data_IF_165349837410
#
_entry.id   IF_165349837410
#
_cell.length_a   1.000
_cell.length_b   1.000
_cell.length_c   1.000
_cell.angle_alpha   90.00
_cell.angle_beta   90.00
_cell.angle_gamma   90.00
#
_symmetry.space_group_name_H-M   'P 1'
#
loop_
_entity.id
_entity.type
_entity.pdbx_description
1 polymer ?
#
# COMPACT_ATOMS: atom_id res chain seq x y z
N UNK A 1 30.08 34.03 -0.42
CA UNK A 1 31.46 33.86 0.20
C UNK A 1 31.11 33.49 1.82
N UNK A 2 30.98 32.48 2.29
CA UNK A 2 31.92 31.60 2.84
C UNK A 2 31.79 32.15 4.85
N UNK A 3 30.82 31.82 5.32
CA UNK A 3 31.42 31.20 6.61
C UNK A 3 31.94 32.38 8.16
N UNK A 4 31.68 31.96 9.02
CA UNK A 4 31.47 30.79 10.44
C UNK A 4 30.46 31.06 11.20
N UNK A 5 29.93 30.62 12.38
CA UNK A 5 30.29 29.85 13.06
C UNK A 5 30.87 30.27 14.25
N UNK A 6 29.62 30.59 15.54
CA UNK A 6 30.79 31.09 17.11
C UNK A 6 30.38 29.30 17.85
N UNK A 7 31.28 28.93 17.86
CA UNK A 7 31.97 27.78 18.95
C UNK A 7 31.50 27.96 20.24
N UNK A 8 30.81 27.31 20.91
CA UNK A 8 30.67 27.30 22.55
C UNK A 8 30.43 25.75 22.70
N UNK A 9 31.79 25.27 23.65
CA UNK A 9 32.08 23.85 24.02
C UNK A 9 31.38 23.98 25.67
N UNK A 10 30.98 22.85 26.49
CA UNK A 10 31.03 22.46 27.21
C UNK A 10 30.79 21.22 27.36
N UNK A 11 32.35 20.59 28.16
CA UNK A 11 32.54 19.30 28.51
C UNK A 11 31.92 18.61 29.60
N UNK A 12 31.93 17.41 29.43
CA UNK A 12 32.67 16.39 30.55
C UNK A 12 32.09 14.98 30.44
N UNK A 13 32.93 13.67 30.10
CA UNK A 13 33.16 12.78 30.58
C UNK A 13 33.81 11.52 30.43
N UNK A 14 34.53 11.29 31.45
CA UNK A 14 36.39 10.84 31.68
C UNK A 14 36.09 9.67 30.96
N UNK A 15 37.34 9.07 30.20
CA UNK A 15 37.79 7.80 30.06
C UNK A 15 39.67 7.75 31.03
N UNK A 16 39.72 6.81 30.93
CA UNK A 16 41.23 6.51 32.15
C UNK A 16 41.89 6.08 30.73
N UNK A 17 42.96 6.43 30.98
CA UNK A 17 44.42 6.33 30.89
C UNK A 17 45.23 5.04 30.52
N UNK A 18 45.72 5.30 29.16
CA UNK A 18 46.58 4.04 27.88
C UNK A 18 47.66 4.72 28.60
N UNK A 19 48.93 3.40 29.04
CA UNK A 19 50.10 3.58 29.29
C UNK A 19 51.00 2.92 27.87
N UNK A 20 51.50 3.77 27.06
CA UNK A 20 53.46 3.95 27.20
C UNK A 20 53.74 2.62 26.70
N UNK A 21 54.64 2.75 25.42
CA UNK A 21 56.37 2.54 24.94
C UNK A 21 56.20 0.97 24.91
N UNK A 22 55.93 0.32 23.24
CA UNK A 22 57.61 0.71 23.44
C UNK A 22 58.05 0.35 21.33
N UNK A 23 59.05 1.04 21.18
CA UNK A 23 59.88 1.10 19.68
C UNK A 23 60.34 0.19 19.52
N UNK A 24 59.87 -0.96 18.00
CA UNK A 24 61.09 -0.92 17.65
C UNK A 24 60.81 -1.54 16.15
N UNK A 25 61.91 -0.36 15.24
CA UNK A 25 61.90 -0.19 13.90
C UNK A 25 62.79 -1.74 13.39
N UNK A 26 62.15 -2.08 11.94
CA UNK A 26 63.26 -2.79 11.12
C UNK A 26 62.67 -2.10 9.69
N UNK A 27 64.04 -1.06 9.61
CA UNK A 27 63.66 -0.58 7.46
C UNK A 27 63.68 -1.93 6.54
N UNK A 28 62.99 -1.94 6.07
CA UNK A 28 63.03 -2.26 4.56
C UNK A 28 62.60 -1.55 3.53
N UNK A 29 63.05 -1.15 2.71
CA UNK A 29 62.88 -0.95 1.61
C UNK A 29 61.80 -1.34 0.52
N UNK A 30 60.98 -1.03 0.28
CA UNK A 30 60.33 -1.84 -1.17
C UNK A 30 59.25 -0.88 -1.60
N UNK A 31 59.26 -0.11 -2.60
CA UNK A 31 57.75 0.17 -3.84
C UNK A 31 56.55 0.50 -3.32
N UNK A 32 56.83 1.97 -3.58
CA UNK A 32 55.27 2.45 -4.02
C UNK A 32 54.26 1.94 -4.59
N UNK A 33 53.31 1.35 -4.09
CA UNK A 33 51.95 0.98 -5.03
C UNK A 33 50.59 1.58 -4.08
N UNK A 34 49.83 2.31 -4.95
CA UNK A 34 48.83 3.39 -4.17
C UNK A 34 47.86 2.10 -4.26
N UNK A 35 47.68 1.69 -3.35
CA UNK A 35 46.23 0.70 -3.22
C UNK A 35 45.67 1.64 -2.02
N UNK A 36 44.36 2.40 -2.89
CA UNK A 36 43.05 2.98 -1.95
C UNK A 36 42.55 1.64 -2.16
N UNK A 37 41.81 1.41 -1.13
CA UNK A 37 40.55 0.63 -0.57
C UNK A 37 39.52 1.56 -1.36
N UNK A 38 39.25 1.32 -1.94
CA UNK A 38 37.83 1.99 -2.85
C UNK A 38 36.91 0.40 -2.56
N UNK A 39 36.36 0.46 -1.36
CA UNK A 39 35.06 0.08 -0.72
C UNK A 39 34.14 0.28 -1.89
N UNK A 40 33.83 -0.71 -2.53
CA UNK A 40 32.39 -0.70 -3.45
C UNK A 40 31.17 -0.58 -2.38
N UNK A 41 30.56 0.07 -2.15
CA UNK A 41 28.88 -0.34 -1.71
C UNK A 41 28.01 -1.46 -2.88
N UNK A 42 28.76 -2.09 -3.40
CA UNK A 42 27.75 -3.03 -4.03
C UNK A 42 26.93 -3.76 -3.38
N UNK A 43 25.31 -2.63 -3.53
CA UNK A 43 24.27 -3.64 -3.24
C UNK A 43 23.93 -4.65 -4.38
N UNK A 44 24.76 -5.76 -4.06
CA UNK A 44 24.79 -7.05 -4.80
C UNK A 44 23.06 -7.86 -4.82
N UNK A 45 22.20 -6.96 -5.73
CA UNK A 45 20.95 -7.18 -6.36
C UNK A 45 21.34 -8.99 -7.14
N UNK A 46 21.60 -9.73 -6.00
CA UNK A 46 21.86 -11.25 -6.78
C UNK A 46 20.39 -11.56 -6.76
N UNK A 47 19.85 -11.51 -8.40
CA UNK A 47 18.61 -11.46 -9.25
C UNK A 47 17.92 -11.12 -8.91
N UNK A 48 16.92 -10.33 -10.30
CA UNK A 48 15.44 -9.42 -10.37
C UNK A 48 14.53 -10.95 -10.43
N UNK A 49 13.67 -10.31 -9.35
CA UNK A 49 12.16 -11.26 -9.27
C UNK A 49 11.39 -10.76 -10.52
N UNK A 50 11.17 -11.95 -11.22
CA UNK A 50 10.18 -11.22 -12.35
C UNK A 50 10.85 -11.68 -14.37
N UNK A 51 10.89 -12.47 -14.58
CA UNK A 51 11.32 -12.62 -15.56
C UNK A 51 10.13 -13.40 -16.69
N UNK A 52 9.16 -12.69 -16.67
CA UNK A 52 8.05 -12.80 -17.64
C UNK A 52 7.69 -11.86 -18.32
N UNK A 53 8.02 -11.61 -19.21
CA UNK A 53 7.53 -10.83 -20.70
C UNK A 53 8.81 -10.27 -20.83
N UNK A 54 9.25 -9.60 -22.03
CA UNK A 54 10.23 -9.46 -23.21
C UNK A 54 10.76 -7.56 -22.47
N UNK A 55 10.27 -7.24 -21.37
CA UNK A 55 10.38 -6.14 -21.59
C UNK A 55 11.77 -5.88 -20.32
N UNK A 56 12.92 -5.62 -20.70
CA UNK A 56 14.17 -5.31 -20.10
C UNK A 56 14.16 -4.38 -19.55
N UNK A 57 13.47 -4.01 -18.49
CA UNK A 57 13.71 -2.78 -17.79
C UNK A 57 15.27 -2.34 -17.55
N UNK A 58 15.22 -0.78 -18.60
CA UNK A 58 16.57 -0.56 -18.15
C UNK A 58 17.04 -0.09 -16.72
N UNK A 59 18.33 -0.41 -16.42
CA UNK A 59 18.85 -0.29 -15.20
C UNK A 59 18.92 1.14 -15.02
N UNK A 60 18.56 1.65 -15.90
CA UNK A 60 18.17 3.65 -15.27
C UNK A 60 16.73 3.76 -14.96
N UNK A 61 15.71 2.80 -15.63
CA UNK A 61 14.50 3.11 -15.00
C UNK A 61 14.23 2.44 -13.57
N UNK A 62 15.29 1.76 -13.29
CA UNK A 62 14.95 0.71 -11.69
C UNK A 62 16.19 2.23 -10.85
N UNK A 63 17.09 2.58 -11.05
CA UNK A 63 18.06 3.48 -10.68
C UNK A 63 17.22 5.30 -10.51
N UNK A 64 16.78 5.86 -11.41
CA UNK A 64 16.30 6.92 -11.55
C UNK A 64 14.88 6.88 -12.29
N UNK A 65 13.49 6.15 -11.57
CA UNK A 65 12.58 6.15 -12.31
C UNK A 65 11.69 7.33 -12.71
N UNK A 66 11.22 7.71 -13.60
CA UNK A 66 10.48 8.89 -14.15
C UNK A 66 9.48 9.13 -12.97
N UNK A 67 9.27 10.41 -12.44
CA UNK A 67 8.88 11.10 -11.34
C UNK A 67 7.25 10.83 -11.88
N UNK A 68 6.51 10.49 -12.87
CA UNK A 68 5.24 9.80 -12.89
C UNK A 68 4.90 8.39 -12.63
N UNK A 69 5.98 7.62 -11.98
CA UNK A 69 5.90 6.17 -11.40
C UNK A 69 6.60 6.37 -9.64
N UNK A 70 6.65 7.57 -9.44
CA UNK A 70 6.63 7.55 -7.87
C UNK A 70 5.82 7.62 -7.19
N UNK A 71 5.36 7.33 -6.41
CA UNK A 71 3.89 7.24 -5.30
C UNK A 71 4.60 7.76 -3.51
N UNK A 72 4.03 8.65 -3.02
CA UNK A 72 4.07 8.71 -1.77
C UNK A 72 2.81 8.56 -1.15
N UNK A 73 2.67 7.18 -0.86
CA UNK A 73 1.58 7.22 0.33
C UNK A 73 1.97 6.62 1.16
N UNK A 74 1.13 7.25 2.22
CA UNK A 74 1.12 6.49 4.02
C UNK A 74 0.11 5.65 4.38
N UNK A 75 0.22 4.68 5.15
CA UNK A 75 -0.91 4.27 5.78
C UNK A 75 -1.38 4.58 7.17
N UNK A 76 -2.50 4.88 7.00
CA UNK A 76 -3.05 5.17 8.56
C UNK A 76 -4.06 4.44 8.91
N UNK A 77 -3.81 3.95 10.19
CA UNK A 77 -4.49 2.92 10.77
C UNK A 77 -4.92 3.37 12.42
N UNK A 78 -6.14 2.60 12.82
CA UNK A 78 -6.37 2.31 14.48
C UNK A 78 -4.89 1.76 14.90
N UNK A 79 -4.97 2.05 16.28
CA UNK A 79 -3.70 0.41 16.79
C UNK A 79 -4.23 -1.00 16.84
N UNK A 80 -3.64 -1.39 16.25
CA UNK A 80 -3.84 -3.27 16.51
C UNK A 80 -4.83 -3.07 14.99
N UNK A 81 -5.35 -2.40 14.01
CA UNK A 81 -5.80 -2.79 13.08
C UNK A 81 -4.72 -3.30 11.67
N UNK A 82 -3.15 -3.54 12.34
CA UNK A 82 -2.64 -4.30 11.34
C UNK A 82 -1.49 -3.21 10.30
N UNK A 83 -1.64 -1.88 10.87
CA UNK A 83 -0.59 -0.99 9.89
C UNK A 83 0.84 -2.11 9.76
N UNK A 84 1.59 -2.02 10.58
CA UNK A 84 2.58 -2.89 10.85
C UNK A 84 2.80 -4.41 9.93
N UNK A 85 1.76 -5.05 10.07
CA UNK A 85 1.84 -5.91 9.68
C UNK A 85 1.68 -5.66 7.84
N UNK A 86 0.46 -4.97 7.29
CA UNK A 86 0.22 -4.69 5.47
C UNK A 86 1.99 -3.78 5.38
N UNK A 87 2.21 -3.05 6.31
CA UNK A 87 3.38 -2.38 5.59
C UNK A 87 4.18 -3.52 5.42
N UNK A 88 4.85 -4.74 6.29
CA UNK A 88 6.06 -5.70 6.17
C UNK A 88 5.54 -6.67 4.81
N UNK A 89 4.34 -6.61 4.46
CA UNK A 89 3.61 -7.58 3.69
C UNK A 89 4.22 -6.66 1.99
N UNK A 90 3.94 -5.60 2.20
CA UNK A 90 4.10 -4.61 0.72
C UNK A 90 5.99 -4.88 1.14
N UNK A 91 6.29 -4.50 1.23
CA UNK A 91 7.63 -4.55 1.66
C UNK A 91 8.26 -6.11 1.30
N UNK A 92 7.62 -7.08 2.21
CA UNK A 92 7.89 -8.34 1.18
C UNK A 92 7.31 -8.41 -0.15
N UNK A 93 6.49 -8.37 -0.74
CA UNK A 93 5.91 -8.76 -1.42
C UNK A 93 6.62 -8.08 -2.85
N UNK A 94 7.14 -6.58 -2.36
CA UNK A 94 7.56 -6.01 -3.38
C UNK A 94 9.39 -6.25 -3.97
N UNK A 95 9.55 -7.18 -2.87
CA UNK A 95 11.57 -7.29 -2.90
C UNK A 95 12.28 -6.70 -1.73
N UNK A 96 11.68 -6.12 -1.67
CA UNK A 96 12.38 -4.99 -0.60
C UNK A 96 13.09 -5.26 0.61
N UNK A 97 12.38 -6.28 1.41
CA UNK A 97 12.89 -7.13 2.58
C UNK A 97 12.57 -8.67 1.85
N UNK A 98 13.74 -9.07 2.72
CA UNK A 98 14.04 -10.72 2.58
C UNK A 98 12.71 -11.44 3.83
N UNK A 99 12.42 -10.94 4.44
CA UNK A 99 12.00 -11.82 5.94
C UNK A 99 11.20 -10.80 6.47
N UNK A 100 9.90 -11.81 6.79
CA UNK A 100 8.76 -10.73 7.96
C UNK A 100 9.42 -11.13 9.23
N UNK A 101 9.54 -10.00 10.43
CA UNK A 101 9.75 -9.42 11.69
C UNK A 101 10.20 -8.46 11.56
N UNK A 102 11.05 -7.78 10.62
CA UNK A 102 11.62 -6.74 11.34
C UNK A 102 10.52 -5.75 11.70
N UNK A 103 10.12 -5.59 13.22
CA UNK A 103 9.72 -4.54 14.05
C UNK A 103 10.16 -3.10 13.36
N UNK A 104 9.66 -2.70 12.66
CA UNK A 104 10.33 -0.58 12.22
C UNK A 104 9.37 -0.19 12.74
N UNK A 105 9.96 0.33 13.68
CA UNK A 105 8.77 1.14 14.58
C UNK A 105 8.66 2.40 14.48
N UNK A 106 7.39 2.37 13.36
CA UNK A 106 7.14 3.60 12.77
C UNK A 106 6.28 4.77 13.73
N UNK A 107 7.13 5.70 14.39
CA UNK A 107 6.52 6.40 15.65
C UNK A 107 6.99 7.97 15.31
N UNK A 108 6.01 7.70 14.16
CA UNK A 108 5.81 9.35 13.10
C UNK A 108 4.89 10.42 13.95
N UNK A 109 5.00 11.67 13.61
CA UNK A 109 4.10 12.48 14.53
C UNK A 109 3.06 12.25 13.00
N UNK A 110 1.72 11.60 12.84
CA UNK A 110 1.07 11.70 11.32
C UNK A 110 0.58 13.03 10.94
N UNK A 111 0.61 14.58 11.27
CA UNK A 111 0.45 15.71 11.03
C UNK A 111 1.66 16.12 10.17
N UNK A 112 2.87 15.86 10.16
CA UNK A 112 3.79 16.02 9.31
C UNK A 112 3.90 15.37 8.34
N UNK A 113 3.38 14.07 8.32
CA UNK A 113 3.69 13.48 7.22
C UNK A 113 2.66 13.34 6.02
N UNK A 114 1.06 13.90 6.53
CA UNK A 114 0.33 14.09 5.68
C UNK A 114 0.71 15.10 4.51
N UNK A 115 1.59 16.44 4.94
CA UNK A 115 2.29 17.17 4.23
C UNK A 115 2.93 16.95 3.18
N UNK A 116 3.60 15.85 3.28
CA UNK A 116 4.07 15.06 2.26
C UNK A 116 3.62 14.31 1.22
N UNK A 117 2.81 13.51 1.18
CA UNK A 117 1.90 12.15 0.83
C UNK A 117 0.82 12.95 -0.24
N UNK A 118 1.15 11.85 -1.30
CA UNK A 118 0.12 12.56 -2.57
C UNK A 118 -1.24 11.76 -2.54
N UNK A 119 -1.02 10.39 -0.66
CA UNK A 119 -2.04 9.24 -1.50
C UNK A 119 -2.17 8.91 0.32
N UNK A 120 -2.75 8.14 0.60
CA UNK A 120 -3.05 6.94 1.73
C UNK A 120 -4.03 5.94 1.73
N UNK A 121 -3.61 4.74 2.37
CA UNK A 121 -4.31 3.57 2.83
C UNK A 121 -4.74 3.75 3.91
N UNK A 122 -6.39 3.75 3.99
CA UNK A 122 -6.70 3.91 5.58
C UNK A 122 -7.08 2.28 5.34
N UNK A 123 -6.34 1.97 6.54
CA UNK A 123 -6.38 -0.03 7.37
C UNK A 123 -7.19 0.41 8.28
N UNK A 124 -8.56 -0.75 8.27
CA UNK A 124 -9.35 -0.71 9.17
C UNK A 124 -9.77 -2.45 9.47
N UNK A 125 -9.90 -2.81 10.99
CA UNK A 125 -9.84 -3.89 11.79
C UNK A 125 -11.79 -4.54 11.10
N UNK A 126 -11.67 -5.94 10.18
CA UNK A 126 -13.22 -6.15 9.69
C UNK A 126 -13.88 -6.41 10.63
N UNK A 127 -13.54 -6.57 11.85
CA UNK A 127 -14.35 -6.83 13.49
C UNK A 127 -14.94 -5.51 14.35
N UNK A 128 -14.14 -4.80 14.32
CA UNK A 128 -13.80 -3.47 14.80
C UNK A 128 -15.04 -2.50 14.26
N UNK A 129 -14.44 -2.38 13.01
CA UNK A 129 -15.11 -1.31 11.93
C UNK A 129 -14.31 0.23 12.54
N UNK A 130 -14.71 1.61 12.34
CA UNK A 130 -14.41 2.82 12.58
C UNK A 130 -14.16 3.18 13.69
N UNK A 131 -12.97 2.97 14.62
CA UNK A 131 -13.00 3.32 15.73
C UNK A 131 -12.25 5.01 15.78
N UNK A 132 -12.61 5.44 17.30
CA UNK A 132 -12.21 6.96 17.95
C UNK A 132 -10.99 7.59 17.24
N UNK A 133 -10.09 6.44 17.36
CA UNK A 133 -8.63 7.35 16.71
C UNK A 133 -8.69 7.65 15.04
N UNK A 134 -9.23 6.60 14.52
CA UNK A 134 -9.36 6.82 13.27
C UNK A 134 -10.55 8.00 12.61
N UNK A 135 -11.34 8.51 13.67
CA UNK A 135 -11.80 9.39 13.26
C UNK A 135 -10.75 10.72 13.11
N UNK A 136 -10.17 10.92 14.05
CA UNK A 136 -9.10 11.94 14.28
C UNK A 136 -8.06 12.11 13.16
N UNK A 137 -7.58 10.80 12.98
CA UNK A 137 -6.53 10.69 11.58
C UNK A 137 -7.74 10.83 10.12
N UNK A 138 -8.54 10.22 10.19
CA UNK A 138 -9.21 10.62 9.00
C UNK A 138 -9.34 12.48 8.98
N UNK A 139 -10.07 13.14 9.92
CA UNK A 139 -10.12 14.67 9.96
C UNK A 139 -9.11 15.49 9.22
N UNK A 140 -7.71 14.88 10.19
CA UNK A 140 -6.46 15.52 9.54
C UNK A 140 -6.31 15.42 8.11
N UNK A 141 -6.56 13.96 7.51
CA UNK A 141 -6.01 13.99 6.32
C UNK A 141 -7.10 14.73 5.22
N UNK A 142 -8.38 14.80 5.60
CA UNK A 142 -9.39 15.71 5.50
C UNK A 142 -9.09 16.80 5.02
N UNK A 143 -8.39 17.69 6.13
CA UNK A 143 -7.39 19.04 6.27
C UNK A 143 -6.57 18.84 5.02
N UNK A 144 -5.69 18.46 4.80
CA UNK A 144 -4.94 18.06 3.93
C UNK A 144 -5.22 17.81 2.50
N UNK A 145 -6.35 17.53 2.27
CA UNK A 145 -7.09 16.91 1.15
C UNK A 145 -6.24 15.71 0.52
N UNK A 146 -6.10 14.75 1.21
CA UNK A 146 -5.34 13.55 1.18
C UNK A 146 -6.41 12.33 0.40
N UNK A 147 -6.11 12.14 -1.07
CA UNK A 147 -6.94 11.41 -1.80
C UNK A 147 -6.57 9.67 -0.84
N UNK A 148 -7.69 9.09 -0.82
CA UNK A 148 -7.71 7.95 -0.02
C UNK A 148 -8.40 6.50 -0.75
N UNK A 149 -7.32 5.33 -0.01
CA UNK A 149 -8.68 4.47 -0.17
C UNK A 149 -8.37 3.23 1.21
N UNK A 150 -9.82 2.77 1.23
CA UNK A 150 -9.96 1.95 2.43
C UNK A 150 -9.32 0.44 2.72
N UNK A 151 -9.08 -0.33 3.03
CA UNK A 151 -8.23 -1.63 3.16
C UNK A 151 -9.19 -2.19 4.32
N UNK A 152 -9.82 -2.99 4.31
CA UNK A 152 -10.36 -4.11 5.33
C UNK A 152 -9.47 -5.34 5.98
N UNK A 153 -8.95 -5.10 6.86
CA UNK A 153 -7.79 -5.71 7.57
C UNK A 153 -8.65 -7.18 8.45
N UNK A 154 -7.50 -8.62 8.54
CA UNK A 154 -8.51 -9.18 9.60
C UNK A 154 -9.58 -9.69 9.17
N UNK A 155 -9.68 -10.00 7.96
CA UNK A 155 -10.70 -10.97 7.42
C UNK A 155 -11.42 -12.25 7.90
N UNK A 156 -9.77 -12.57 8.23
CA UNK A 156 -9.61 -14.14 8.97
C UNK A 156 -10.46 -14.07 10.40
N UNK A 157 -10.27 -12.71 11.31
CA UNK A 157 -10.78 -12.93 12.61
C UNK A 157 -12.16 -13.28 12.97
N UNK A 158 -12.28 -13.96 13.98
CA UNK A 158 -13.90 -14.50 14.57
C UNK A 158 -14.45 -13.19 14.57
N UNK A 159 -15.82 -13.34 14.16
CA UNK A 159 -16.72 -11.92 14.08
C UNK A 159 -16.22 -10.47 12.99
N UNK A 160 -15.16 -11.14 12.26
CA UNK A 160 -14.85 -9.99 11.18
C UNK A 160 -16.22 -10.08 10.46
N UNK A 161 -16.69 -8.71 10.15
CA UNK A 161 -18.33 -8.71 9.15
C UNK A 161 -17.73 -7.66 8.21
N UNK A 162 -18.11 -8.22 6.59
CA UNK A 162 -17.32 -7.11 5.47
C UNK A 162 -18.57 -5.82 5.60
N UNK A 163 -19.83 -6.40 5.97
CA UNK A 163 -21.03 -5.32 5.51
C UNK A 163 -20.98 -4.69 7.19
N UNK A 164 -20.92 -4.92 7.80
CA UNK A 164 -20.48 -4.32 9.51
C UNK A 164 -19.63 -3.34 9.11
N UNK A 165 -18.32 -3.50 8.86
CA UNK A 165 -17.05 -2.72 8.32
C UNK A 165 -17.11 -1.52 7.51
N UNK A 166 -18.13 -1.71 6.34
CA UNK A 166 -18.56 -0.62 5.26
C UNK A 166 -19.67 0.00 5.82
N UNK A 167 -20.62 -0.67 6.54
CA UNK A 167 -21.73 0.49 6.96
C UNK A 167 -20.91 1.56 8.24
N UNK A 168 -20.09 1.07 8.98
CA UNK A 168 -19.60 1.44 10.10
C UNK A 168 -18.22 2.87 8.83
N UNK A 169 -17.89 2.52 8.31
CA UNK A 169 -17.64 3.73 7.13
C UNK A 169 -18.64 4.47 6.92
N UNK A 170 -19.20 4.67 6.47
CA UNK A 170 -20.58 5.16 6.01
C UNK A 170 -20.54 6.17 7.28
N UNK A 171 -21.57 5.34 8.37
CA UNK A 171 -22.25 6.10 9.48
C UNK A 171 -21.22 7.62 9.80
N UNK A 172 -20.07 6.56 10.87
CA UNK A 172 -18.94 7.37 11.59
C UNK A 172 -18.21 8.11 10.76
N UNK A 173 -17.73 7.94 9.29
CA UNK A 173 -16.44 8.91 8.39
C UNK A 173 -17.40 10.16 7.57
N UNK A 174 -18.77 9.61 7.63
CA UNK A 174 -19.79 10.58 6.65
C UNK A 174 -19.37 10.14 5.21
N UNK A 175 -18.55 9.50 5.36
CA UNK A 175 -17.82 8.99 3.45
C UNK A 175 -19.18 8.38 2.98
N UNK A 176 -18.95 7.89 1.55
CA UNK A 176 -19.20 7.16 0.45
C UNK A 176 -18.23 6.02 0.31
N UNK A 177 -18.56 5.07 0.93
CA UNK A 177 -17.84 4.29 0.19
C UNK A 177 -17.92 3.34 -1.17
N UNK A 178 -17.09 3.03 -1.96
CA UNK A 178 -16.78 2.03 -3.32
C UNK A 178 -16.96 0.79 -3.12
N UNK A 179 -17.40 -0.14 -3.16
CA UNK A 179 -17.37 -1.02 -3.24
C UNK A 179 -16.30 -1.80 -4.25
N UNK A 180 -15.30 -2.44 -4.27
CA UNK A 180 -14.54 -2.84 -5.18
C UNK A 180 -14.39 -3.97 -5.12
N UNK A 181 -14.10 -4.34 -4.15
CA UNK A 181 -14.14 -5.75 -3.89
C UNK A 181 -14.91 -6.82 -2.86
N UNK A 182 -15.49 -7.84 -3.40
CA UNK A 182 -16.62 -8.69 -1.97
C UNK A 182 -15.44 -9.91 -1.92
N UNK A 183 -15.62 -10.26 -0.07
CA UNK A 183 -14.70 -11.16 0.09
C UNK A 183 -15.83 -12.51 -0.35
N UNK A 184 -14.29 -13.66 -0.40
CA UNK A 184 -15.30 -15.04 -0.61
C UNK A 184 -15.22 -15.83 1.20
N UNK A 185 -16.21 -15.63 1.31
CA UNK A 185 -16.06 -16.69 2.97
C UNK A 185 -16.08 -15.20 4.05
N UNK A 186 -16.29 -15.78 5.26
CA UNK A 186 -16.06 -15.08 6.11
C UNK A 186 -15.15 -16.01 7.57
N UNK A 187 -13.99 -14.84 8.25
CA UNK A 187 -13.61 -15.31 9.45
C UNK A 187 -12.64 -16.66 8.51
N UNK A 188 -12.57 -17.32 9.19
CA UNK A 188 -11.97 -18.71 9.26
C UNK A 188 -12.43 -19.53 7.92
N UNK A 189 -13.25 -18.80 7.09
CA UNK A 189 -13.60 -19.38 6.09
C UNK A 189 -13.15 -18.66 4.79
N UNK A 190 -12.92 -17.43 5.01
CA UNK A 190 -12.56 -16.60 3.96
C UNK A 190 -10.71 -17.10 3.45
N UNK A 191 -11.08 -17.62 1.90
CA UNK A 191 -10.10 -17.90 1.05
C UNK A 191 -10.13 -17.09 -0.35
N UNK A 192 -10.51 -15.91 -0.44
CA UNK A 192 -10.20 -14.58 -1.44
C UNK A 192 -11.24 -13.95 -1.36
N UNK A 193 -11.48 -13.06 -2.47
CA UNK A 193 -12.12 -12.02 -3.07
C UNK A 193 -12.26 -11.86 -4.26
N UNK A 194 -13.77 -11.77 -4.70
CA UNK A 194 -14.01 -11.08 -5.99
C UNK A 194 -13.84 -9.41 -6.84
N UNK A 195 -13.32 -9.27 -7.47
CA UNK A 195 -13.03 -8.43 -7.91
C UNK A 195 -14.22 -7.77 -8.80
N UNK A 196 -15.09 -6.75 -8.34
CA UNK A 196 -16.52 -6.24 -8.73
C UNK A 196 -15.92 -5.44 -10.55
N UNK A 197 -14.92 -4.70 -10.50
CA UNK A 197 -14.78 -4.13 -11.43
C UNK A 197 -14.11 -5.10 -12.67
N UNK A 198 -13.66 -5.85 -12.47
CA UNK A 198 -13.41 -7.32 -13.42
C UNK A 198 -13.97 -8.03 -13.37
N UNK A 199 -15.23 -8.62 -12.50
CA UNK A 199 -15.76 -10.07 -12.95
C UNK A 199 -14.73 -11.01 -12.48
N UNK A 200 -13.76 -10.87 -12.13
CA UNK A 200 -12.48 -12.15 -11.59
C UNK A 200 -12.57 -12.71 -9.98
N UNK A 201 -12.33 -13.71 -10.26
CA UNK A 201 -12.13 -14.39 -8.38
C UNK A 201 -10.55 -14.39 -8.25
N UNK A 202 -10.31 -14.00 -7.10
CA UNK A 202 -8.74 -13.74 -6.58
C UNK A 202 -9.20 -15.45 -5.64
N UNK A 203 -8.11 -16.15 -5.71
CA UNK A 203 -8.17 -17.19 -4.73
C UNK A 203 -6.87 -17.77 -4.36
N UNK A 204 -6.79 -17.40 -2.94
CA UNK A 204 -5.45 -18.00 -2.28
C UNK A 204 -5.36 -19.48 -1.64
N UNK A 205 -4.59 -20.00 -2.39
CA UNK A 205 -4.14 -21.41 -1.76
C UNK A 205 -3.72 -21.41 -0.18
N UNK A 206 -4.45 -21.83 0.83
CA UNK A 206 -4.04 -22.02 2.43
C UNK A 206 -2.90 -22.90 2.90
N UNK A 207 -2.12 -23.64 1.65
CA UNK A 207 -1.24 -24.06 1.72
C UNK A 207 -0.18 -23.14 1.70
N UNK A 208 0.10 -22.35 0.95
CA UNK A 208 1.43 -21.66 0.79
C UNK A 208 1.47 -20.12 1.51
N UNK A 209 2.37 -20.81 2.60
CA UNK A 209 3.19 -19.98 3.85
C UNK A 209 3.01 -18.01 3.58
N UNK A 210 3.12 -17.70 2.59
CA UNK A 210 3.67 -16.48 1.81
C UNK A 210 2.52 -15.57 1.00
N UNK A 211 1.38 -16.37 0.73
CA UNK A 211 0.13 -15.68 0.05
C UNK A 211 0.64 -14.88 -1.55
N UNK A 212 1.94 -15.25 -1.71
CA UNK A 212 2.57 -14.44 -3.64
C UNK A 212 1.54 -15.65 -4.00
N UNK A 213 1.26 -16.75 -3.80
CA UNK A 213 0.84 -17.48 -5.24
C UNK A 213 -0.56 -17.42 -4.62
N UNK A 214 -1.50 -17.33 -6.35
CA UNK A 214 -3.11 -17.31 -6.17
C UNK A 214 -3.27 -17.44 -7.61
N UNK A 215 -4.51 -17.61 -7.62
CA UNK A 215 -5.52 -17.99 -8.84
C UNK A 215 -6.01 -17.14 -9.47
N UNK A 216 -6.12 -16.63 -10.43
CA UNK A 216 -7.36 -15.40 -10.93
C UNK A 216 -7.72 -16.60 -11.93
N UNK A 217 -9.56 -16.52 -12.18
CA UNK A 217 -10.39 -17.32 -12.66
C UNK A 217 -11.73 -16.60 -12.78
N UNK A 218 -12.11 -16.21 -14.36
CA UNK A 218 -13.18 -15.23 -14.55
C UNK A 218 -14.25 -16.36 -13.46
N UNK A 219 -15.19 -15.53 -13.35
CA UNK A 219 -16.61 -15.65 -12.46
C UNK A 219 -17.29 -15.85 -13.65
N UNK A 220 -17.51 -17.53 -13.35
CA UNK A 220 -18.21 -18.50 -14.54
C UNK A 220 -19.91 -19.10 -13.74
N UNK A 221 -21.15 -18.55 -13.88
CA UNK A 221 -22.26 -18.89 -13.58
C UNK A 221 -22.44 -20.46 -12.86
N UNK A 222 -21.89 -21.46 -13.94
CA UNK A 222 -21.40 -22.75 -13.48
C UNK A 222 -21.06 -23.48 -12.02
N UNK A 223 -19.90 -22.39 -11.97
CA UNK A 223 -19.44 -22.40 -10.54
C UNK A 223 -19.97 -21.99 -9.49
N UNK A 224 -20.52 -20.84 -9.28
CA UNK A 224 -21.05 -20.14 -8.15
C UNK A 224 -22.49 -19.41 -8.18
N UNK A 225 -23.55 -19.37 -9.07
CA UNK A 225 -24.24 -18.94 -9.27
C UNK A 225 -24.73 -17.85 -7.91
N UNK A 226 -25.02 -17.88 -6.95
CA UNK A 226 -25.08 -16.93 -5.71
C UNK A 226 -23.81 -16.09 -5.96
N UNK A 227 -22.67 -15.65 -5.67
CA UNK A 227 -21.89 -15.11 -5.75
C UNK A 227 -21.79 -14.26 -6.90
N UNK A 228 -21.91 -14.64 -8.20
CA UNK A 228 -22.16 -14.37 -9.56
C UNK A 228 -23.13 -12.98 -9.09
N UNK A 229 -24.30 -13.43 -8.93
CA UNK A 229 -25.82 -12.69 -8.60
C UNK A 229 -25.57 -11.15 -7.55
N UNK A 230 -24.97 -11.88 -6.36
CA UNK A 230 -24.17 -10.71 -5.58
C UNK A 230 -23.09 -9.60 -6.15
N UNK A 231 -22.37 -10.24 -7.11
CA UNK A 231 -20.89 -9.11 -7.72
C UNK A 231 -21.61 -8.42 -8.88
N UNK A 232 -22.64 -9.22 -9.46
CA UNK A 232 -23.37 -7.79 -10.74
C UNK A 232 -24.23 -6.93 -9.94
N UNK A 233 -24.98 -7.39 -8.71
CA UNK A 233 -25.83 -6.09 -8.03
C UNK A 233 -25.10 -5.40 -7.04
N UNK A 234 -23.60 -5.65 -6.59
CA UNK A 234 -22.70 -4.82 -6.59
C UNK A 234 -22.14 -4.02 -7.32
N UNK A 235 -21.57 -4.43 -8.85
CA UNK A 235 -21.24 -3.92 -9.61
C UNK A 235 -22.14 -2.75 -10.48
N UNK A 236 -23.60 -2.96 -10.28
CA UNK A 236 -24.59 -2.00 -10.81
C UNK A 236 -24.73 -1.19 -9.77
N UNK A 237 -24.90 -1.62 -8.25
CA UNK A 237 -24.75 0.04 -7.54
C UNK A 237 -23.37 0.42 -7.18
N UNK A 238 -22.30 0.13 -7.85
CA UNK A 238 -21.11 1.03 -7.94
C UNK A 238 -20.98 1.69 -8.81
N UNK A 239 -22.03 1.83 -10.09
CA UNK A 239 -21.75 2.12 -11.71
C UNK A 239 -22.77 3.27 -11.39
N UNK A 240 -23.87 3.25 -10.75
CA UNK A 240 -24.81 3.76 -10.31
C UNK A 240 -24.28 5.26 -9.50
N UNK A 241 -23.52 4.80 -8.58
CA UNK A 241 -23.03 5.65 -7.26
C UNK A 241 -21.88 6.49 -8.46
N UNK A 242 -20.97 5.59 -8.71
CA UNK A 242 -19.83 6.64 -9.67
C UNK A 242 -20.26 7.22 -10.93
N UNK A 243 -21.42 6.95 -11.44
CA UNK A 243 -21.94 8.04 -12.59
C UNK A 243 -22.69 9.16 -11.73
N UNK A 244 -23.29 9.08 -10.44
CA UNK A 244 -23.98 9.85 -9.67
C UNK A 244 -22.47 11.03 -9.11
N UNK A 245 -21.59 10.78 -9.58
CA UNK A 245 -20.38 11.52 -8.73
C UNK A 245 -18.99 11.93 -9.88
N UNK A 246 -19.34 11.71 -10.81
CA UNK A 246 -18.60 11.90 -12.13
C UNK A 246 -19.89 11.82 -13.60
N UNK A 247 -19.81 13.52 -13.46
CA UNK A 247 -20.35 14.07 -14.73
C UNK A 247 -20.41 13.24 -15.90
N UNK A 248 -19.08 12.74 -16.58
CA UNK A 248 -18.23 12.75 -17.61
C UNK A 248 -18.76 11.16 -17.66
N UNK A 249 -18.46 10.72 -16.73
CA UNK A 249 -18.61 9.36 -16.56
C UNK A 249 -20.12 8.69 -16.74
N UNK A 250 -21.41 9.81 -16.04
CA UNK A 250 -22.73 9.55 -16.40
C UNK A 250 -23.20 9.94 -17.70
N UNK A 251 -22.30 10.73 -18.50
CA UNK A 251 -23.28 11.17 -19.82
C UNK A 251 -22.11 10.06 -20.85
N UNK A 252 -21.30 9.39 -20.32
CA UNK A 252 -21.12 8.01 -21.71
C UNK A 252 -21.43 6.77 -20.67
N UNK A 253 -21.89 6.49 -19.77
CA UNK A 253 -23.29 5.85 -19.08
C UNK A 253 -24.70 5.69 -20.24
N UNK A 254 -24.93 6.71 -20.02
CA UNK A 254 -26.41 7.06 -20.65
C UNK A 254 -26.10 6.82 -22.39
N UNK A 255 -25.17 7.55 -22.75
CA UNK A 255 -24.75 7.54 -24.29
C UNK A 255 -24.77 5.99 -25.09
N UNK A 256 -23.54 5.11 -24.57
CA UNK A 256 -23.20 4.27 -24.82
C UNK A 256 -23.81 3.07 -24.19
N UNK A 257 -24.29 2.91 -23.03
CA UNK A 257 -24.59 1.87 -22.17
C UNK A 257 -25.70 1.91 -21.35
N UNK A 258 -26.83 2.70 -22.01
CA UNK A 258 -28.27 3.28 -21.43
C UNK A 258 -28.96 1.47 -21.17
N UNK A 259 -28.78 0.83 -22.20
CA UNK A 259 -29.64 -0.64 -22.12
C UNK A 259 -29.09 -2.01 -21.73
N UNK A 260 -27.55 -1.93 -21.19
CA UNK A 260 -26.60 -3.46 -20.64
C UNK A 260 -25.09 -2.46 -19.81
N UNK A 261 -25.67 -2.36 -18.48
CA UNK A 261 -24.00 -1.95 -17.90
C UNK A 261 -23.59 -2.98 -17.88
N UNK A 262 -23.47 -4.48 -17.93
CA UNK A 262 -22.61 -5.58 -18.68
C UNK A 262 -21.45 -5.35 -19.22
N UNK A 263 -21.79 -4.66 -20.32
CA UNK A 263 -21.16 -4.52 -21.51
C UNK A 263 -19.91 -3.50 -21.56
N UNK A 264 -19.71 -2.74 -20.16
CA UNK A 264 -19.10 -1.26 -19.60
C UNK A 264 -17.73 -1.94 -19.39
N UNK A 265 -16.58 -1.47 -20.23
CA UNK A 265 -15.18 -1.92 -19.96
C UNK A 265 -14.44 -1.71 -18.95
N UNK A 266 -13.96 -2.62 -17.90
CA UNK A 266 -13.12 -2.05 -16.80
C UNK A 266 -12.36 -0.72 -16.99
N UNK A 267 -11.53 -0.64 -17.70
CA UNK A 267 -10.79 0.43 -18.20
C UNK A 267 -11.62 1.78 -17.73
N UNK A 268 -12.47 1.91 -18.35
CA UNK A 268 -13.47 3.04 -18.26
C UNK A 268 -13.82 3.62 -16.89
N UNK A 269 -14.65 2.59 -16.28
CA UNK A 269 -14.62 2.17 -14.62
C UNK A 269 -13.46 2.76 -13.86
N UNK A 270 -12.04 2.01 -13.85
CA UNK A 270 -11.67 2.59 -13.11
C UNK A 270 -11.12 3.87 -13.19
N UNK A 271 -10.87 4.37 -14.42
CA UNK A 271 -10.65 6.05 -14.65
C UNK A 271 -11.57 7.14 -13.45
N UNK A 272 -13.05 6.72 -13.96
CA UNK A 272 -14.06 7.29 -13.62
C UNK A 272 -13.97 7.41 -12.24
N UNK A 273 -13.54 5.78 -11.08
CA UNK A 273 -13.01 5.82 -9.48
C UNK A 273 -11.87 6.59 -9.26
N UNK A 274 -11.02 6.82 -10.09
CA UNK A 274 -10.07 7.33 -9.86
C UNK A 274 -9.71 9.01 -10.03
N UNK A 275 -10.62 10.01 -10.72
CA UNK A 275 -11.27 10.62 -10.75
C UNK A 275 -11.96 10.86 -9.39
N UNK A 276 -13.03 10.28 -9.15
CA UNK A 276 -13.88 10.55 -7.95
C UNK A 276 -13.09 10.75 -6.57
N UNK A 277 -12.34 9.43 -6.49
CA UNK A 277 -11.09 9.47 -5.31
C UNK A 277 -9.98 10.60 -5.14
N UNK A 278 -9.60 10.93 -6.61
CA UNK A 278 -9.09 12.09 -6.20
C UNK A 278 -9.71 13.53 -6.01
N UNK A 279 -10.80 13.62 -6.06
CA UNK A 279 -12.06 14.44 -5.77
C UNK A 279 -12.34 14.43 -4.16
N UNK A 280 -12.22 13.21 -3.67
CA UNK A 280 -12.10 12.77 -2.42
C UNK A 280 -14.03 12.95 -2.57
N UNK A 281 -15.07 12.69 -3.58
CA UNK A 281 -16.27 12.73 -3.27
C UNK A 281 -16.37 11.52 -3.16
N UNK A 282 -15.55 10.38 -2.92
CA UNK A 282 -16.11 9.05 -2.40
C UNK A 282 -14.79 8.39 -2.07
N UNK A 283 -14.98 6.84 -1.59
CA UNK A 283 -13.78 6.68 -1.12
C UNK A 283 -13.71 4.77 -1.46
N UNK A 284 -12.57 4.39 -2.32
CA UNK A 284 -12.69 3.11 -2.60
C UNK A 284 -12.67 2.36 -1.34
N UNK A 285 -13.26 0.62 -1.21
CA UNK A 285 -13.36 -0.15 0.10
C UNK A 285 -12.48 -1.01 -0.98
#
# INVERSE_FOLDING_TARGET
>A
MWTNLRIFAMSHQTIPSVYINNICCYKIRASLKRLKPHVPLGRNCSSLPGLIGNDIKSLHSIINPPIAKIRNIGIMAHIDAGKTTTTERILYYSGYTRSLGGHVDFTLEVERCLRVLDGAVAVFDASAGVEAQTLTVWRQADKHNIPRICFLNKMDKTGASFKYAVESIREKLKAKPLLLQLPIGEAKTFKGVVDVVTKEKLLWNCNSNDGKDFERKPLLEMNDPELLKETTEARNALIEQVADLDDEFADLVLEEFSENFDLLPAEKLQTAIHRVTLAQTAVPV
#
